data_IF_056140515531
#
_entry.id   IF_056140515531
#
_cell.length_a   1.000
_cell.length_b   1.000
_cell.length_c   1.000
_cell.angle_alpha   90.00
_cell.angle_beta   90.00
_cell.angle_gamma   90.00
#
_symmetry.space_group_name_H-M   'P 1'
#
loop_
_entity.id
_entity.type
_entity.pdbx_description
1 polymer ?
#
# COMPACT_ATOMS: atom_id res chain seq x y z
N UNK A 1 4.61 -40.20 -20.15
CA UNK A 1 3.76 -39.92 -18.93
C UNK A 1 4.64 -40.46 -17.15
N UNK A 2 5.97 -39.38 -17.29
CA UNK A 2 6.44 -39.48 -15.71
C UNK A 2 7.27 -38.31 -15.41
N UNK A 3 6.73 -37.26 -16.34
CA UNK A 3 7.93 -35.50 -15.84
C UNK A 3 7.07 -34.18 -14.94
N UNK A 4 5.42 -35.00 -14.96
CA UNK A 4 4.39 -34.26 -14.36
C UNK A 4 4.28 -34.33 -12.94
N UNK A 5 5.16 -35.54 -12.45
CA UNK A 5 4.48 -35.45 -10.40
C UNK A 5 5.86 -34.52 -9.55
N UNK A 6 6.84 -34.06 -10.59
CA UNK A 6 8.35 -33.44 -9.79
C UNK A 6 8.05 -32.03 -9.60
N UNK A 7 7.02 -31.19 -10.39
CA UNK A 7 6.68 -29.99 -10.18
C UNK A 7 5.87 -29.74 -9.22
N UNK A 8 4.63 -30.55 -8.88
CA UNK A 8 3.91 -30.03 -7.75
C UNK A 8 4.57 -30.67 -6.00
N UNK A 9 5.48 -31.37 -6.12
CA UNK A 9 6.45 -31.33 -5.05
C UNK A 9 7.31 -29.86 -4.48
N UNK A 10 7.92 -29.51 -5.50
CA UNK A 10 8.48 -27.76 -4.68
C UNK A 10 7.37 -26.73 -5.05
N UNK A 11 6.57 -26.73 -5.00
CA UNK A 11 5.37 -25.87 -5.01
C UNK A 11 5.01 -25.74 -3.43
N UNK A 12 4.99 -26.99 -2.76
CA UNK A 12 4.81 -27.73 -1.31
C UNK A 12 5.43 -27.24 -0.19
N UNK A 13 6.85 -27.44 -0.34
CA UNK A 13 8.31 -27.15 0.50
C UNK A 13 8.23 -25.78 0.18
N UNK A 14 7.68 -24.69 -0.44
CA UNK A 14 7.89 -23.35 -0.18
C UNK A 14 7.23 -22.88 1.23
N UNK A 15 6.36 -23.64 1.63
CA UNK A 15 5.58 -23.54 2.74
C UNK A 15 5.83 -23.33 4.57
N UNK A 16 6.69 -24.49 4.50
CA UNK A 16 7.33 -25.36 5.36
C UNK A 16 8.48 -24.68 6.18
N UNK A 17 8.66 -23.57 5.69
CA UNK A 17 9.75 -22.64 7.14
C UNK A 17 9.01 -21.55 7.37
N UNK A 18 7.60 -21.67 7.82
CA UNK A 18 7.25 -20.84 8.64
C UNK A 18 6.85 -21.46 9.72
N UNK A 19 8.05 -21.25 10.84
CA UNK A 19 8.37 -22.02 12.15
C UNK A 19 8.27 -20.38 12.68
N UNK A 20 7.11 -19.47 13.15
CA UNK A 20 6.81 -19.07 14.09
C UNK A 20 7.18 -19.09 15.48
N UNK A 21 8.32 -19.69 15.62
CA UNK A 21 9.05 -19.54 17.42
C UNK A 21 9.33 -18.32 17.81
N UNK A 22 8.48 -17.49 18.02
CA UNK A 22 8.57 -16.50 19.15
C UNK A 22 7.47 -15.48 18.96
N UNK A 23 6.17 -16.01 20.53
CA UNK A 23 5.75 -14.57 20.73
C UNK A 23 6.89 -13.64 20.73
N UNK A 24 6.47 -13.06 19.91
CA UNK A 24 7.46 -11.50 19.76
C UNK A 24 6.79 -11.23 20.68
N UNK A 25 7.32 -10.70 21.97
CA UNK A 25 7.22 -9.73 23.13
C UNK A 25 7.82 -8.24 22.86
N UNK A 26 7.16 -8.07 21.53
CA UNK A 26 7.36 -6.59 20.85
C UNK A 26 6.79 -5.37 21.76
N UNK A 27 6.79 -5.71 22.80
CA UNK A 27 6.75 -4.11 23.55
C UNK A 27 7.93 -3.44 23.98
N UNK A 28 8.93 -4.02 23.05
CA UNK A 28 10.04 -3.29 23.04
C UNK A 28 9.86 -1.99 22.12
N UNK A 29 9.86 -0.70 22.95
CA UNK A 29 9.68 0.10 22.21
C UNK A 29 11.39 0.68 21.09
N UNK A 30 11.18 0.76 19.86
CA UNK A 30 12.42 0.99 18.65
C UNK A 30 13.08 2.16 19.22
N UNK A 31 14.15 2.02 19.03
CA UNK A 31 15.18 3.40 18.94
C UNK A 31 14.62 4.15 18.07
N UNK A 32 15.12 5.71 18.24
CA UNK A 32 14.90 6.66 17.65
C UNK A 32 15.54 6.68 16.41
N UNK A 33 16.82 5.96 16.02
CA UNK A 33 17.14 5.58 14.56
C UNK A 33 16.39 4.42 14.43
N UNK A 34 15.91 3.40 14.78
CA UNK A 34 14.95 2.38 13.83
C UNK A 34 13.88 2.88 13.57
N UNK A 35 13.68 3.53 14.12
CA UNK A 35 12.03 4.19 13.93
C UNK A 35 12.05 5.46 12.47
N UNK A 36 13.55 6.15 12.96
CA UNK A 36 13.61 7.02 11.55
C UNK A 36 13.89 6.36 10.22
N UNK A 37 14.90 5.54 10.31
CA UNK A 37 14.59 4.34 9.37
C UNK A 37 13.63 3.69 8.48
N UNK A 38 12.22 3.47 9.59
CA UNK A 38 10.91 2.72 9.00
C UNK A 38 10.51 4.35 8.07
N UNK A 39 10.66 5.49 8.79
CA UNK A 39 9.87 6.45 8.32
C UNK A 39 10.46 6.82 6.80
N UNK A 40 11.61 6.69 7.09
CA UNK A 40 12.53 6.92 5.56
C UNK A 40 11.56 5.89 4.75
N UNK A 41 11.94 4.58 4.66
CA UNK A 41 11.38 3.64 4.14
C UNK A 41 9.89 3.50 3.38
N UNK A 42 9.33 4.37 4.59
CA UNK A 42 7.65 4.63 4.45
C UNK A 42 7.74 5.30 3.15
N UNK A 43 8.31 6.61 3.36
CA UNK A 43 8.11 7.72 2.42
C UNK A 43 8.40 7.42 0.71
N UNK A 44 9.79 6.69 1.08
CA UNK A 44 10.28 6.11 -0.12
C UNK A 44 9.22 5.14 -0.94
N UNK A 45 8.50 3.86 -0.33
CA UNK A 45 7.73 3.34 -0.48
C UNK A 45 6.72 4.08 -1.47
N UNK A 46 6.19 4.82 -0.48
CA UNK A 46 4.76 6.02 -0.95
C UNK A 46 5.25 7.16 -2.35
N UNK A 47 6.67 7.24 -2.32
CA UNK A 47 6.99 7.90 -3.54
C UNK A 47 6.87 7.00 -4.71
N UNK A 48 7.74 5.78 -4.59
CA UNK A 48 7.61 4.88 -5.47
C UNK A 48 6.02 4.02 -6.13
N UNK A 49 5.45 4.02 -5.40
CA UNK A 49 4.08 3.54 -5.66
C UNK A 49 3.41 5.02 -6.54
N UNK A 50 3.37 6.40 -5.92
CA UNK A 50 2.81 6.88 -6.49
C UNK A 50 3.15 7.41 -7.93
N UNK A 51 4.67 7.20 -8.19
CA UNK A 51 5.39 7.34 -9.72
C UNK A 51 4.90 5.95 -10.65
N UNK A 52 5.10 4.75 -9.87
CA UNK A 52 4.26 4.00 -10.64
C UNK A 52 2.84 4.20 -10.77
N UNK A 53 1.90 4.84 -10.56
CA UNK A 53 0.58 4.99 -10.78
C UNK A 53 0.81 5.61 -11.93
N UNK A 54 1.25 7.38 -11.23
CA UNK A 54 1.18 8.17 -12.00
C UNK A 54 2.02 7.65 -13.98
N UNK A 55 3.22 6.99 -13.80
CA UNK A 55 3.84 6.33 -14.82
C UNK A 55 2.19 5.38 -15.74
N UNK A 56 1.63 4.23 -15.13
CA UNK A 56 0.80 3.22 -15.79
C UNK A 56 -0.66 4.02 -15.72
N UNK A 57 -1.18 5.30 -15.12
CA UNK A 57 -2.61 5.50 -15.37
C UNK A 57 -2.51 6.89 -16.28
N UNK A 58 -1.53 7.88 -16.29
CA UNK A 58 -1.52 8.80 -16.98
C UNK A 58 -1.95 8.84 -18.57
N UNK A 59 -1.05 7.61 -19.39
CA UNK A 59 -1.51 7.06 -20.74
C UNK A 59 -2.83 6.96 -21.02
N UNK A 60 -3.73 6.15 -20.09
CA UNK A 60 -5.16 5.94 -20.41
C UNK A 60 -6.03 7.00 -20.05
N UNK A 61 -5.78 7.92 -18.71
CA UNK A 61 -6.40 9.52 -19.18
C UNK A 61 -6.46 9.74 -20.11
N UNK A 62 -5.09 10.32 -20.72
CA UNK A 62 -4.85 11.00 -21.66
C UNK A 62 -5.68 10.60 -22.93
N UNK A 63 -5.41 9.45 -23.51
CA UNK A 63 -6.35 8.95 -24.32
C UNK A 63 -7.88 9.06 -24.15
N UNK A 64 -8.47 8.26 -22.43
CA UNK A 64 -9.57 8.54 -22.43
C UNK A 64 -9.93 10.17 -22.80
N UNK A 65 -9.67 11.37 -21.91
CA UNK A 65 -9.85 12.66 -22.41
C UNK A 65 -9.76 13.49 -23.81
N UNK A 66 -8.81 12.52 -24.59
CA UNK A 66 -8.40 13.10 -26.22
C UNK A 66 -9.77 12.41 -26.71
N UNK A 67 -10.76 11.14 -26.27
CA UNK A 67 -11.46 10.51 -27.42
C UNK A 67 -13.09 11.29 -26.39
N UNK A 68 -12.73 11.62 -25.68
CA UNK A 68 -14.29 12.76 -24.49
C UNK A 68 -14.35 13.89 -24.91
N UNK A 69 -13.12 14.89 -25.56
CA UNK A 69 -12.89 16.03 -26.01
C UNK A 69 -12.13 16.49 -26.83
N UNK A 70 -12.50 16.12 -28.26
CA UNK A 70 -11.53 16.27 -28.74
C UNK A 70 -11.43 17.43 -29.82
N UNK A 71 -12.13 18.26 -29.49
CA UNK A 71 -11.51 19.85 -29.45
C UNK A 71 -11.01 20.55 -28.47
N UNK A 72 -11.02 20.40 -27.19
CA UNK A 72 -10.42 20.85 -25.98
C UNK A 72 -8.88 20.88 -26.54
N UNK A 73 -8.32 22.27 -25.81
CA UNK A 73 -6.72 22.39 -25.70
C UNK A 73 -6.15 21.32 -25.19
N UNK A 74 -4.43 20.91 -25.39
CA UNK A 74 -3.86 20.37 -24.45
C UNK A 74 -3.63 20.54 -23.36
N UNK A 75 -3.44 22.13 -23.18
CA UNK A 75 -3.71 22.44 -21.68
C UNK A 75 -4.72 21.96 -20.94
N UNK A 76 -6.08 22.23 -21.67
CA UNK A 76 -6.66 21.60 -20.81
C UNK A 76 -7.69 20.06 -20.06
N UNK A 77 -6.96 19.53 -21.67
CA UNK A 77 -6.56 18.34 -21.13
C UNK A 77 -5.29 17.33 -20.25
N UNK A 78 -4.68 18.86 -20.00
CA UNK A 78 -3.10 18.11 -19.23
C UNK A 78 -4.03 18.86 -17.84
N UNK A 79 -4.62 19.58 -17.66
CA UNK A 79 -4.94 19.88 -16.34
C UNK A 79 -6.04 18.90 -15.83
N UNK A 80 -7.56 18.49 -16.66
CA UNK A 80 -7.77 16.82 -16.81
C UNK A 80 -7.52 15.73 -16.35
N UNK A 81 -6.31 15.61 -16.97
CA UNK A 81 -5.28 14.70 -16.48
C UNK A 81 -4.41 14.71 -14.76
N UNK A 82 -4.09 15.29 -14.99
CA UNK A 82 -3.62 15.85 -13.64
C UNK A 82 -4.63 15.89 -12.59
N UNK A 83 -5.65 16.82 -12.74
CA UNK A 83 -6.87 16.40 -11.62
C UNK A 83 -7.27 15.39 -11.30
N UNK A 84 -7.63 14.44 -12.14
CA UNK A 84 -7.77 12.83 -12.25
C UNK A 84 -6.94 12.24 -11.17
N UNK A 85 -5.58 12.39 -12.07
CA UNK A 85 -4.50 11.70 -11.14
C UNK A 85 -4.27 12.30 -9.59
N UNK A 86 -4.04 13.28 -9.44
CA UNK A 86 -4.88 13.63 -8.04
C UNK A 86 -5.55 13.21 -7.23
N UNK A 87 -7.36 13.22 -7.56
CA UNK A 87 -8.33 12.34 -7.02
C UNK A 87 -7.86 10.90 -6.47
N UNK A 88 -7.16 9.96 -7.78
CA UNK A 88 -6.70 8.65 -7.45
C UNK A 88 -5.29 8.67 -6.66
N UNK A 89 -4.69 9.29 -6.43
CA UNK A 89 -3.86 9.67 -5.23
C UNK A 89 -4.08 9.79 -3.85
N UNK A 90 -5.32 10.28 -3.87
CA UNK A 90 -6.00 10.69 -2.61
C UNK A 90 -6.31 9.01 -1.94
N UNK A 91 -5.73 8.59 -0.73
CA UNK A 91 -6.18 8.00 0.26
C UNK A 91 -7.64 8.49 0.12
N UNK A 92 -8.69 7.67 -0.08
CA UNK A 92 -10.17 8.12 0.60
C UNK A 92 -9.60 7.60 1.88
N UNK A 93 -9.28 8.75 2.89
CA UNK A 93 -9.68 8.54 4.45
C UNK A 93 -10.81 7.54 4.98
N UNK A 94 -9.84 6.06 4.66
CA UNK A 94 -10.46 4.73 4.81
C UNK A 94 -11.54 5.40 6.24
N UNK A 95 -12.78 5.52 6.02
CA UNK A 95 -14.06 6.13 6.52
C UNK A 95 -13.35 5.24 7.88
N UNK A 96 -12.89 5.67 9.36
CA UNK A 96 -12.91 4.95 10.19
C UNK A 96 -14.61 4.20 10.37
N UNK A 97 -15.14 3.15 10.53
CA UNK A 97 -16.46 2.33 10.03
C UNK A 97 -16.57 3.18 11.31
N UNK A 98 -17.83 3.94 11.13
CA UNK A 98 -18.52 4.63 12.43
C UNK A 98 -19.20 3.63 13.77
N UNK A 99 -18.73 3.18 13.59
CA UNK A 99 -18.59 2.13 14.82
C UNK A 99 -18.14 2.63 15.86
N UNK A 100 -18.87 2.41 17.56
CA UNK A 100 -18.80 3.19 18.95
C UNK A 100 -16.58 3.76 18.55
N UNK A 101 -16.16 4.13 19.03
CA UNK A 101 -14.34 4.49 19.42
C UNK A 101 -14.75 3.63 20.62
N UNK A 102 -14.29 2.66 20.48
CA UNK A 102 -13.59 1.58 21.53
C UNK A 102 -12.57 1.93 22.25
N UNK A 103 -12.79 2.88 23.21
CA UNK A 103 -12.09 3.01 23.65
C UNK A 103 -11.04 1.71 24.39
N UNK A 104 -9.05 1.88 24.00
CA UNK A 104 -8.41 1.29 24.72
C UNK A 104 -8.92 0.66 25.97
N UNK A 105 -9.19 -0.14 26.68
CA UNK A 105 -9.63 -0.45 27.68
C UNK A 105 -7.83 -0.43 28.27
N UNK A 106 -7.40 -0.05 29.00
CA UNK A 106 -6.42 0.18 29.88
C UNK A 106 -6.30 -0.11 31.11
N UNK A 107 -6.62 -1.69 30.81
CA UNK A 107 -6.61 -2.13 32.43
C UNK A 107 -4.80 -1.82 32.79
N UNK A 108 -4.62 -1.13 33.43
CA UNK A 108 -3.46 -0.88 33.76
C UNK A 108 -3.60 -1.61 35.09
N UNK A 109 -3.14 -2.49 35.37
CA UNK A 109 -3.12 -3.46 37.09
C UNK A 109 -1.65 -3.31 37.72
N UNK A 110 -1.74 -2.38 38.21
CA UNK A 110 -0.74 -1.97 39.30
C UNK A 110 -0.93 -2.73 40.37
N UNK A 111 0.16 -3.85 39.69
CA UNK A 111 0.73 -5.25 40.28
C UNK A 111 1.05 -4.77 41.83
N UNK A 112 0.79 -5.26 43.34
CA UNK A 112 1.51 -4.59 44.65
C UNK A 112 3.02 -5.22 44.37
#
# INVERSE_FOLDING_TARGET
>A
MRLTLALLFTLLSACAHLKSDKPSDRTGSLSTEERETLYQQAREAEQQSRERYIATTRPALQRKFRQEYPTMTEADLEFLVNDALEKGLRPEAGRRPDGPIRQPQMDCMSSP
#
